data_IF_074162006698
#
_entry.id   IF_074162006698
#
_cell.length_a   1.000
_cell.length_b   1.000
_cell.length_c   1.000
_cell.angle_alpha   90.00
_cell.angle_beta   90.00
_cell.angle_gamma   90.00
#
_symmetry.space_group_name_H-M   'P 1'
#
loop_
_entity.id
_entity.type
_entity.pdbx_description
1 polymer ?
#
# COMPACT_ATOMS: atom_id res chain seq x y z
N UNK A 1 10.24 60.46 24.59
CA UNK A 1 9.51 59.92 23.10
C UNK A 1 9.24 58.56 22.98
N UNK A 2 8.04 57.92 23.46
CA UNK A 2 8.47 56.49 23.22
C UNK A 2 7.90 55.92 22.00
N UNK A 3 8.29 54.54 21.67
CA UNK A 3 8.21 54.58 20.49
C UNK A 3 6.63 53.43 19.76
N UNK A 4 5.80 53.75 18.92
CA UNK A 4 4.70 53.19 18.77
C UNK A 4 4.92 51.92 18.19
N UNK A 5 5.68 51.33 18.11
CA UNK A 5 6.37 50.14 17.07
C UNK A 5 6.12 48.96 17.94
N UNK A 6 5.36 48.16 19.19
CA UNK A 6 5.96 47.26 19.92
C UNK A 6 4.20 46.53 19.81
N UNK A 7 3.20 47.58 20.02
CA UNK A 7 1.77 47.47 19.83
C UNK A 7 1.29 46.79 18.48
N UNK A 8 1.67 47.56 17.55
CA UNK A 8 1.41 46.81 15.94
C UNK A 8 1.53 45.81 15.53
N UNK A 9 3.10 45.01 16.22
CA UNK A 9 3.77 43.72 15.88
C UNK A 9 2.55 42.99 16.31
N UNK A 10 2.01 43.24 17.39
CA UNK A 10 1.07 42.15 18.17
C UNK A 10 -0.27 41.88 17.47
N UNK A 11 -0.82 42.90 17.08
CA UNK A 11 -2.29 42.99 16.45
C UNK A 11 -1.79 42.55 14.87
N UNK A 12 -0.53 42.33 14.42
CA UNK A 12 -0.54 41.43 13.11
C UNK A 12 -0.72 40.22 13.34
N UNK A 13 0.83 39.84 14.21
CA UNK A 13 0.91 38.47 14.72
C UNK A 13 -0.67 37.25 15.05
N UNK A 14 -1.64 38.95 15.74
CA UNK A 14 -2.76 37.63 16.15
C UNK A 14 -4.05 37.55 15.01
N UNK A 15 -3.85 38.23 14.18
CA UNK A 15 -4.29 38.42 13.00
C UNK A 15 -4.13 37.39 12.19
N UNK A 16 -2.63 36.94 11.77
CA UNK A 16 -1.81 36.17 11.21
C UNK A 16 -2.17 34.64 11.67
N UNK A 17 -2.16 34.65 13.14
CA UNK A 17 -2.58 33.30 14.10
C UNK A 17 -4.20 33.48 13.77
N UNK A 18 -4.69 34.22 14.17
CA UNK A 18 -6.39 33.57 13.46
C UNK A 18 -7.07 33.01 12.38
N UNK A 19 -6.32 33.52 11.30
CA UNK A 19 -5.92 33.36 9.96
C UNK A 19 -5.46 32.13 9.84
N UNK A 20 -4.38 31.79 10.28
CA UNK A 20 -3.95 30.43 10.06
C UNK A 20 -4.92 29.37 10.71
N UNK A 21 -5.41 29.90 11.99
CA UNK A 21 -6.21 28.54 12.46
C UNK A 21 -7.32 28.73 11.54
N UNK A 22 -8.02 29.78 11.26
CA UNK A 22 -9.08 29.73 10.30
C UNK A 22 -8.78 28.53 8.88
N UNK A 23 -7.98 28.77 8.45
CA UNK A 23 -7.71 28.13 7.22
C UNK A 23 -7.52 26.24 7.21
N UNK A 24 -6.94 26.16 8.66
CA UNK A 24 -6.04 25.22 9.52
C UNK A 24 -7.59 24.20 9.86
N UNK A 25 -8.37 25.06 10.76
CA UNK A 25 -9.76 24.77 11.01
C UNK A 25 -11.17 23.56 10.00
N UNK A 26 -11.07 23.93 9.02
CA UNK A 26 -11.45 23.57 7.86
C UNK A 26 -11.31 21.69 7.43
N UNK A 27 -10.19 21.86 7.45
CA UNK A 27 -9.42 20.49 6.91
C UNK A 27 -9.65 19.57 8.00
N UNK A 28 -9.17 20.23 9.48
CA UNK A 28 -9.06 19.26 10.83
C UNK A 28 -10.33 19.13 11.30
N UNK A 29 -12.03 19.94 10.93
CA UNK A 29 -13.14 19.37 11.18
C UNK A 29 -13.45 18.61 10.48
N UNK A 30 -13.24 18.91 9.30
CA UNK A 30 -13.55 17.64 8.24
C UNK A 30 -12.84 16.61 8.88
N UNK A 31 -11.17 16.11 8.59
CA UNK A 31 -10.92 15.28 9.52
C UNK A 31 -11.72 14.51 10.73
N UNK A 32 -11.98 15.44 11.64
CA UNK A 32 -13.04 14.88 12.76
C UNK A 32 -14.27 14.38 12.70
N UNK A 33 -15.17 14.89 11.82
CA UNK A 33 -16.02 14.48 11.70
C UNK A 33 -16.53 13.23 10.66
N UNK A 34 -15.05 13.01 9.46
CA UNK A 34 -15.66 12.17 8.62
C UNK A 34 -14.45 11.29 8.60
N UNK A 35 -13.44 10.85 9.26
CA UNK A 35 -12.29 10.13 9.80
C UNK A 35 -12.65 9.58 10.85
N UNK A 36 -12.22 11.02 12.40
CA UNK A 36 -12.42 10.56 14.05
C UNK A 36 -13.56 9.77 14.42
N UNK A 37 -14.56 10.86 14.10
CA UNK A 37 -15.74 10.09 14.28
C UNK A 37 -15.84 9.09 14.11
N UNK A 38 -16.49 8.21 12.97
CA UNK A 38 -16.37 7.05 12.03
C UNK A 38 -15.43 6.05 13.20
N UNK A 39 -13.75 6.19 12.99
CA UNK A 39 -13.35 5.01 14.01
C UNK A 39 -13.15 5.38 15.22
N UNK A 40 -13.54 6.64 15.85
CA UNK A 40 -13.79 6.03 17.47
C UNK A 40 -15.56 5.03 17.78
N UNK A 41 -16.41 5.70 16.65
CA UNK A 41 -17.34 4.34 16.22
C UNK A 41 -17.28 2.97 16.37
N UNK A 42 -16.33 3.02 15.24
CA UNK A 42 -16.01 1.62 15.09
C UNK A 42 -14.76 1.16 16.22
N UNK A 43 -14.39 1.55 17.05
CA UNK A 43 -13.70 0.78 18.33
C UNK A 43 -15.44 0.39 19.16
N UNK A 44 -16.35 1.83 19.57
CA UNK A 44 -17.17 1.26 20.16
C UNK A 44 -18.13 0.13 19.51
N UNK A 45 -18.18 -0.03 18.29
CA UNK A 45 -19.04 -1.15 17.63
C UNK A 45 -18.10 -2.67 17.62
N UNK A 46 -16.75 -2.60 17.89
CA UNK A 46 -16.11 -3.82 18.03
C UNK A 46 -16.44 -4.50 19.45
N UNK A 47 -16.78 -3.76 20.64
CA UNK A 47 -17.77 -3.96 21.75
C UNK A 47 -18.92 -4.66 21.69
N UNK A 48 -19.76 -4.37 20.57
CA UNK A 48 -20.85 -4.94 20.82
C UNK A 48 -22.19 -5.77 19.72
N UNK A 49 -22.94 -6.71 20.07
CA UNK A 49 -23.33 -7.71 18.99
C UNK A 49 -24.09 -6.36 18.35
N UNK A 50 -24.00 -6.10 17.14
CA UNK A 50 -24.18 -5.18 16.06
C UNK A 50 -24.51 -5.87 14.64
N UNK A 51 -25.60 -5.81 14.10
CA UNK A 51 -26.07 -6.22 12.98
C UNK A 51 -26.33 -4.90 11.79
N UNK A 52 -26.24 -3.76 12.03
CA UNK A 52 -25.95 -2.74 10.98
C UNK A 52 -27.48 -2.31 11.04
N UNK A 53 -28.38 -2.87 11.49
CA UNK A 53 -29.71 -2.56 11.15
C UNK A 53 -30.74 -2.01 12.71
N UNK A 54 -29.86 -2.76 13.91
CA UNK A 54 -31.01 -2.47 15.00
C UNK A 54 -29.47 -1.92 15.91
N UNK A 55 -30.28 -1.37 16.93
CA UNK A 55 -29.22 -0.71 17.66
C UNK A 55 -28.53 -2.28 18.53
N UNK A 56 -27.10 -1.30 18.60
CA UNK A 56 -25.72 -2.02 19.22
C UNK A 56 -25.57 -2.54 20.80
N UNK A 57 -26.06 -3.26 21.01
CA UNK A 57 -26.07 -3.65 22.25
C UNK A 57 -24.71 -4.75 22.86
N UNK A 58 -24.37 -3.84 23.92
CA UNK A 58 -22.73 -4.24 24.06
C UNK A 58 -22.88 -5.91 25.02
N UNK A 59 -21.11 -6.47 24.69
CA UNK A 59 -21.30 -7.46 24.52
C UNK A 59 -19.97 -7.89 25.04
N UNK A 60 -19.65 -6.74 25.48
CA UNK A 60 -17.97 -6.84 25.92
C UNK A 60 -17.15 -7.33 25.10
N UNK A 61 -16.05 -8.81 25.21
CA UNK A 61 -14.76 -9.02 24.38
C UNK A 61 -14.97 -10.51 23.65
N UNK A 62 -16.33 -10.90 23.67
CA UNK A 62 -17.07 -11.72 23.26
C UNK A 62 -16.36 -11.99 21.50
N UNK A 63 -16.73 -10.70 20.50
CA UNK A 63 -16.14 -10.40 19.41
C UNK A 63 -14.81 -10.90 19.19
N UNK A 64 -13.89 -10.54 19.82
CA UNK A 64 -12.43 -11.11 19.88
C UNK A 64 -11.88 -12.26 20.65
N UNK A 65 -13.22 -12.87 21.07
CA UNK A 65 -13.18 -14.16 22.13
C UNK A 65 -13.21 -15.13 20.70
N UNK A 66 -14.34 -14.40 19.64
CA UNK A 66 -15.11 -15.45 18.28
C UNK A 66 -14.03 -15.43 17.66
N UNK A 67 -13.12 -14.06 17.39
CA UNK A 67 -12.20 -13.92 15.85
C UNK A 67 -11.06 -14.48 16.45
N UNK A 68 -10.35 -14.76 17.97
CA UNK A 68 -8.97 -15.84 17.95
C UNK A 68 -9.22 -16.93 17.79
N UNK A 69 -10.90 -18.08 17.76
CA UNK A 69 -10.86 -19.19 17.61
C UNK A 69 -11.34 -19.13 15.94
N UNK A 70 -11.79 -17.88 15.09
CA UNK A 70 -11.86 -18.33 13.68
C UNK A 70 -10.79 -18.89 12.88
N UNK A 71 -11.02 -19.95 12.43
CA UNK A 71 -10.13 -20.31 11.16
C UNK A 71 -9.90 -19.80 10.20
N UNK A 72 -11.22 -18.79 9.69
CA UNK A 72 -11.45 -18.30 8.35
C UNK A 72 -10.59 -16.68 8.71
N UNK A 73 -10.79 -16.26 10.17
CA UNK A 73 -9.88 -15.08 10.21
C UNK A 73 -8.34 -15.55 10.04
N UNK A 74 -7.92 -16.20 10.63
CA UNK A 74 -6.29 -16.35 10.49
C UNK A 74 -5.93 -17.12 9.27
N UNK A 75 -6.48 -17.76 8.38
CA UNK A 75 -6.89 -17.96 7.15
C UNK A 75 -6.43 -16.55 6.14
N UNK A 76 -7.42 -15.75 6.37
CA UNK A 76 -7.79 -14.89 5.73
C UNK A 76 -6.30 -13.33 5.94
N UNK A 77 -5.93 -14.03 6.94
CA UNK A 77 -4.74 -13.02 7.49
C UNK A 77 -3.39 -13.64 7.36
N UNK A 78 -3.01 -14.98 7.33
CA UNK A 78 -1.85 -15.89 6.29
C UNK A 78 -2.04 -15.43 4.99
N UNK A 79 -3.40 -14.91 4.08
CA UNK A 79 -3.53 -14.96 3.02
C UNK A 79 -2.97 -13.88 2.52
N UNK A 80 -3.51 -12.49 3.28
CA UNK A 80 -3.07 -11.20 3.36
C UNK A 80 -1.48 -10.78 3.21
N UNK A 81 -0.67 -11.73 4.30
CA UNK A 81 0.36 -11.39 4.47
C UNK A 81 1.53 -12.13 3.64
N UNK A 82 1.21 -13.54 2.47
CA UNK A 82 1.26 -13.86 1.59
C UNK A 82 1.57 -13.12 0.64
N UNK A 83 0.35 -12.32 0.42
CA UNK A 83 0.12 -11.72 -1.37
C UNK A 83 1.05 -10.21 -0.55
N UNK A 84 1.89 -9.84 0.48
CA UNK A 84 2.55 -9.17 0.56
C UNK A 84 4.14 -8.83 0.14
N UNK A 85 4.14 -10.81 -0.27
CA UNK A 85 5.81 -10.66 -1.07
C UNK A 85 5.75 -10.30 -2.20
N UNK A 86 4.66 -9.81 -2.76
CA UNK A 86 4.65 -8.54 -4.18
C UNK A 86 5.71 -7.30 -4.23
N UNK A 87 5.44 -6.92 -2.83
CA UNK A 87 5.89 -5.64 -2.41
C UNK A 87 7.48 -5.13 -2.70
N UNK A 88 8.15 -6.89 -2.20
CA UNK A 88 9.53 -6.69 -2.41
C UNK A 88 9.77 -6.88 -3.59
N UNK A 89 9.11 -7.83 -4.52
CA UNK A 89 9.56 -7.93 -5.68
C UNK A 89 9.10 -7.18 -6.81
N UNK A 90 8.00 -6.02 -6.39
CA UNK A 90 7.75 -4.82 -7.15
C UNK A 90 8.57 -3.68 -7.11
N UNK A 91 8.74 -3.67 -5.72
CA UNK A 91 10.24 -2.82 -5.41
C UNK A 91 11.57 -2.90 -6.09
N UNK A 92 12.08 -4.22 -6.37
CA UNK A 92 13.08 -4.61 -7.17
C UNK A 92 12.99 -4.71 -8.59
N UNK A 93 11.88 -4.84 -8.89
CA UNK A 93 11.57 -4.31 -10.48
C UNK A 93 11.35 -3.13 -10.84
N UNK A 94 10.66 -2.41 -9.96
CA UNK A 94 10.70 -0.74 -10.28
C UNK A 94 12.05 -0.11 -10.29
N UNK A 95 12.98 -0.64 -9.17
CA UNK A 95 14.28 -0.22 -9.01
C UNK A 95 15.30 -0.45 -10.32
N UNK A 96 15.10 -1.18 -10.62
CA UNK A 96 15.45 -2.03 -12.49
C UNK A 96 15.01 -1.09 -13.18
N UNK A 97 14.08 -1.09 -13.58
CA UNK A 97 13.38 0.33 -14.37
C UNK A 97 13.76 1.57 -14.12
N UNK A 98 13.89 1.89 -13.00
CA UNK A 98 14.54 3.22 -12.70
C UNK A 98 15.94 3.13 -13.30
N UNK A 99 16.68 2.68 -12.77
CA UNK A 99 18.07 2.33 -12.95
C UNK A 99 18.23 2.50 -14.89
N UNK A 100 17.43 1.76 -15.26
CA UNK A 100 17.65 1.26 -16.93
C UNK A 100 17.23 3.10 -17.60
N UNK A 101 15.92 3.04 -16.83
CA UNK A 101 15.69 4.80 -17.52
C UNK A 101 16.17 5.73 -17.21
N UNK A 102 17.33 5.72 -16.18
CA UNK A 102 18.19 7.07 -15.68
C UNK A 102 19.37 7.43 -16.95
N UNK A 103 19.85 6.55 -17.57
CA UNK A 103 20.68 6.62 -18.55
C UNK A 103 20.01 7.22 -19.98
N UNK A 104 20.48 8.12 -20.42
CA UNK A 104 20.36 8.49 -21.95
C UNK A 104 19.93 7.78 -22.90
N UNK A 105 18.78 7.25 -22.99
CA UNK A 105 17.99 6.48 -24.21
C UNK A 105 17.17 7.50 -24.93
N UNK A 106 16.71 7.34 -26.25
CA UNK A 106 15.86 7.80 -26.80
C UNK A 106 15.16 6.94 -26.74
N UNK A 107 13.42 7.80 -26.38
CA UNK A 107 12.30 7.24 -25.86
C UNK A 107 12.26 6.93 -24.25
N UNK A 108 12.89 7.43 -23.67
CA UNK A 108 12.63 7.71 -22.27
C UNK A 108 11.21 8.43 -21.57
N UNK A 109 10.78 9.09 -22.76
CA UNK A 109 9.76 9.32 -21.84
C UNK A 109 8.41 8.46 -22.53
N UNK A 110 8.55 8.25 -23.20
CA UNK A 110 7.46 6.81 -24.18
C UNK A 110 7.08 5.38 -23.22
N UNK A 111 8.49 5.37 -22.87
CA UNK A 111 8.48 4.07 -22.06
C UNK A 111 7.92 4.29 -20.29
N UNK A 112 8.05 5.60 -19.93
CA UNK A 112 7.85 6.48 -18.53
C UNK A 112 6.22 6.13 -18.48
N UNK A 113 5.66 7.05 -19.62
CA UNK A 113 4.13 6.57 -19.93
C UNK A 113 3.38 5.42 -19.81
N UNK A 114 4.14 4.59 -20.52
CA UNK A 114 3.86 3.43 -21.18
C UNK A 114 3.70 2.21 -19.15
N UNK A 115 4.80 2.36 -18.60
CA UNK A 115 4.57 2.15 -17.47
C UNK A 115 3.80 2.50 -16.22
N UNK A 116 3.34 3.80 -16.66
CA UNK A 116 2.72 4.48 -15.60
C UNK A 116 1.05 4.54 -15.79
N UNK A 117 0.93 4.22 -17.13
CA UNK A 117 -0.80 3.94 -17.62
C UNK A 117 -1.14 3.11 -16.64
N UNK A 118 -0.69 2.18 -16.17
CA UNK A 118 -1.34 1.09 -15.02
C UNK A 118 -2.08 1.87 -14.01
N UNK A 119 -1.00 2.73 -13.50
CA UNK A 119 -0.97 3.24 -12.50
C UNK A 119 -2.62 4.06 -12.15
N UNK A 120 -2.62 5.14 -13.21
CA UNK A 120 -4.14 6.01 -13.06
C UNK A 120 -4.78 5.27 -14.00
N UNK A 121 -4.90 4.07 -14.31
CA UNK A 121 -5.89 2.99 -14.38
C UNK A 121 -7.00 2.88 -13.26
N UNK A 122 -7.75 2.88 -13.26
CA UNK A 122 -9.05 1.94 -12.50
C UNK A 122 -8.55 1.08 -11.90
N UNK A 123 -8.46 0.31 -10.76
CA UNK A 123 -8.10 -0.58 -10.25
C UNK A 123 -9.44 -1.88 -10.85
N UNK A 124 -10.81 -1.57 -10.39
CA UNK A 124 -11.41 -2.46 -10.86
C UNK A 124 -11.83 -2.73 -12.53
N UNK A 125 -11.80 -1.78 -13.57
CA UNK A 125 -11.48 -1.88 -14.72
C UNK A 125 -9.92 -2.91 -14.80
N UNK A 126 -8.47 -2.44 -14.72
CA UNK A 126 -7.63 -3.83 -14.38
C UNK A 126 -8.16 -4.95 -13.76
N UNK A 127 -8.54 -5.16 -13.09
CA UNK A 127 -9.09 -6.31 -12.23
C UNK A 127 -10.17 -7.17 -13.11
N UNK A 128 -10.76 -6.38 -14.16
CA UNK A 128 -11.45 -7.49 -14.42
C UNK A 128 -10.57 -7.56 -16.20
N UNK A 129 -10.03 -6.72 -16.67
CA UNK A 129 -8.81 -6.48 -17.86
C UNK A 129 -8.07 -8.24 -17.61
N UNK A 130 -7.30 -8.33 -16.02
CA UNK A 130 -6.84 -9.30 -15.49
C UNK A 130 -7.55 -10.69 -15.60
N UNK A 131 -8.84 -10.20 -15.06
CA UNK A 131 -9.51 -11.76 -14.96
C UNK A 131 -9.90 -12.49 -16.44
N UNK A 132 -10.35 -11.20 -17.03
CA UNK A 132 -10.51 -12.25 -18.75
C UNK A 132 -8.79 -12.91 -19.22
N UNK A 133 -8.02 -12.07 -18.96
CA UNK A 133 -6.16 -12.06 -19.54
C UNK A 133 -5.90 -13.88 -18.71
N UNK A 134 -6.86 -13.88 -17.25
CA UNK A 134 -6.67 -15.08 -16.61
C UNK A 134 -7.60 -16.56 -16.87
N UNK A 135 -8.11 -16.05 -18.15
CA UNK A 135 -9.51 -17.17 -18.33
C UNK A 135 -8.56 -18.33 -18.89
N UNK A 136 -9.40 -19.75 -18.28
CA UNK A 136 -8.32 -21.08 -18.92
C UNK A 136 -8.37 -20.88 -19.96
N UNK A 137 -9.63 -20.87 -20.63
CA UNK A 137 -10.05 -21.46 -22.10
C UNK A 137 -9.64 -20.70 -23.08
N UNK A 138 -9.97 -19.09 -23.03
CA UNK A 138 -9.65 -17.97 -23.78
C UNK A 138 -8.87 -17.09 -23.39
N UNK A 139 -8.10 -16.94 -22.40
CA UNK A 139 -7.39 -15.92 -22.36
C UNK A 139 -6.16 -15.74 -22.32
N UNK A 140 -5.82 -14.69 -22.30
CA UNK A 140 -4.32 -14.37 -23.21
C UNK A 140 -3.21 -14.60 -23.04
N UNK A 141 -2.99 -14.96 -21.98
CA UNK A 141 -2.01 -15.50 -20.88
C UNK A 141 -1.87 -17.02 -21.47
N UNK A 142 -3.06 -18.02 -21.12
CA UNK A 142 -3.10 -19.10 -21.80
C UNK A 142 -2.53 -19.00 -23.19
N UNK A 143 -3.28 -18.47 -24.14
CA UNK A 143 -3.32 -18.59 -25.34
C UNK A 143 -1.61 -18.30 -25.87
N UNK A 144 -0.63 -17.30 -25.07
CA UNK A 144 0.59 -17.16 -25.22
C UNK A 144 1.50 -18.55 -24.72
N UNK A 145 1.31 -18.72 -23.49
CA UNK A 145 2.18 -20.01 -23.31
C UNK A 145 1.69 -21.45 -24.44
N UNK A 146 0.70 -21.45 -24.61
CA UNK A 146 0.20 -22.23 -25.46
C UNK A 146 1.00 -22.59 -27.24
N UNK A 147 1.27 -20.98 -27.86
CA UNK A 147 2.38 -20.92 -28.68
C UNK A 147 3.95 -21.37 -28.77
N UNK A 148 3.74 -21.08 -26.99
CA UNK A 148 5.24 -21.76 -26.39
C UNK A 148 5.32 -23.29 -26.37
N UNK A 149 4.51 -24.13 -26.22
CA UNK A 149 3.46 -25.76 -26.38
C UNK A 149 3.77 -25.88 -24.47
N UNK A 150 3.52 -24.46 -24.06
CA UNK A 150 2.95 -24.91 -22.42
C UNK A 150 1.55 -24.55 -22.06
N UNK A 151 1.02 -26.03 -21.55
CA UNK A 151 -1.02 -25.92 -21.04
C UNK A 151 -0.66 -24.90 -19.50
N UNK A 152 -1.07 -23.72 -19.93
CA UNK A 152 -1.40 -22.81 -18.53
C UNK A 152 -2.73 -23.46 -17.50
N UNK A 153 -2.46 -23.03 -16.46
CA UNK A 153 -3.46 -23.37 -15.85
C UNK A 153 -4.69 -23.05 -15.63
N UNK A 154 -5.87 -23.08 -15.10
CA UNK A 154 -6.56 -21.94 -14.62
C UNK A 154 -6.75 -21.44 -13.61
N UNK A 155 -6.07 -20.46 -13.61
CA UNK A 155 -4.71 -19.20 -12.72
C UNK A 155 -6.05 -18.73 -12.00
N UNK A 156 -7.32 -18.51 -11.65
CA UNK A 156 -8.05 -18.24 -10.49
C UNK A 156 -9.18 -18.80 -10.08
N UNK A 157 -8.92 -20.33 -10.78
CA UNK A 157 -9.95 -21.43 -10.22
C UNK A 157 -9.09 -22.30 -9.33
N UNK A 158 -7.46 -22.21 -9.53
CA UNK A 158 -6.49 -23.17 -8.90
C UNK A 158 -5.72 -22.45 -7.47
N UNK A 159 -6.39 -23.17 -6.34
CA UNK A 159 -5.76 -22.62 -5.08
C UNK A 159 -4.24 -22.51 -5.09
N UNK A 160 -3.71 -23.18 -5.58
CA UNK A 160 -2.15 -23.12 -5.81
C UNK A 160 -2.07 -21.30 -6.70
N UNK A 161 -2.89 -21.27 -7.94
CA UNK A 161 -2.09 -20.14 -8.92
C UNK A 161 -2.88 -19.11 -8.68
N UNK A 162 -3.93 -19.04 -7.68
CA UNK A 162 -5.27 -18.09 -7.54
C UNK A 162 -4.50 -16.82 -6.85
N UNK A 163 -3.51 -17.12 -5.95
CA UNK A 163 -2.28 -15.92 -5.61
C UNK A 163 -1.59 -15.62 -5.94
N UNK A 164 -0.75 -16.46 -6.73
CA UNK A 164 0.23 -15.92 -7.12
C UNK A 164 -0.06 -14.79 -8.87
N UNK A 165 -1.50 -15.41 -9.44
CA UNK A 165 -1.87 -14.46 -10.21
C UNK A 165 -2.75 -12.64 -9.78
N UNK A 166 -2.90 -12.56 -8.82
CA UNK A 166 -3.60 -11.20 -7.92
C UNK A 166 -2.10 -10.95 -7.69
N UNK A 167 -1.32 -11.66 -7.01
CA UNK A 167 0.24 -10.81 -6.72
C UNK A 167 1.12 -10.49 -8.17
N UNK A 168 0.83 -10.96 -9.12
CA UNK A 168 1.67 -10.69 -10.50
C UNK A 168 0.49 -9.41 -11.56
N UNK A 169 -0.56 -9.22 -11.52
CA UNK A 169 -1.33 -8.24 -11.66
C UNK A 169 -1.46 -6.88 -10.18
N UNK A 170 -0.98 -7.08 -9.33
CA UNK A 170 -0.88 -6.22 -8.09
C UNK A 170 0.75 -5.32 -8.49
N UNK A 171 1.58 -6.16 -8.72
CA UNK A 171 2.80 -5.98 -9.27
C UNK A 171 2.87 -5.05 -10.18
N UNK A 172 1.95 -5.37 -11.50
CA UNK A 172 2.31 -4.66 -12.85
C UNK A 172 1.42 -3.62 -12.71
N UNK A 173 0.66 -3.05 -11.74
CA UNK A 173 -0.49 -2.53 -11.57
C UNK A 173 0.64 -1.57 -10.90
N UNK A 174 1.40 -1.78 -9.74
CA UNK A 174 2.03 -0.66 -8.94
C UNK A 174 3.22 -0.55 -9.07
N UNK A 175 4.48 -0.91 -10.02
CA UNK A 175 6.06 -1.04 -10.84
C UNK A 175 5.80 0.53 -11.22
N UNK A 176 5.17 0.90 -11.94
CA UNK A 176 5.18 2.63 -12.66
C UNK A 176 5.19 3.51 -11.40
N UNK A 177 4.65 3.25 -10.49
CA UNK A 177 4.03 4.66 -9.44
C UNK A 177 6.05 4.40 -8.71
N UNK A 178 6.36 3.48 -8.76
CA UNK A 178 7.55 3.07 -7.67
C UNK A 178 8.60 3.54 -8.52
N UNK A 179 8.63 2.91 -9.58
CA UNK A 179 10.06 3.19 -10.92
C UNK A 179 9.64 4.61 -11.03
N UNK A 180 8.71 5.73 -11.40
CA UNK A 180 8.93 7.12 -11.19
C UNK A 180 9.59 7.76 -10.31
N UNK A 181 9.01 7.29 -8.52
CA UNK A 181 9.63 7.96 -7.45
C UNK A 181 10.86 7.29 -7.55
N UNK A 182 11.73 6.20 -7.72
CA UNK A 182 13.02 5.83 -7.68
C UNK A 182 13.88 6.73 -8.81
N UNK A 183 13.27 6.75 -10.07
CA UNK A 183 13.73 7.69 -10.79
C UNK A 183 14.24 9.14 -10.93
N UNK A 184 13.07 9.54 -10.07
CA UNK A 184 13.19 10.93 -9.31
C UNK A 184 14.59 11.35 -8.34
N UNK A 185 14.72 10.42 -7.18
CA UNK A 185 15.91 10.02 -6.13
C UNK A 185 16.91 9.22 -7.07
N UNK A 186 16.81 8.78 -8.06
CA UNK A 186 18.30 8.69 -8.64
C UNK A 186 19.17 10.25 -9.60
N UNK A 187 17.87 10.93 -10.01
CA UNK A 187 18.11 12.22 -10.41
C UNK A 187 18.54 13.41 -9.26
N UNK A 188 18.30 12.90 -8.49
CA UNK A 188 18.72 14.23 -7.39
C UNK A 188 19.91 13.84 -6.93
N UNK A 189 20.65 12.50 -6.91
CA UNK A 189 21.62 12.21 -6.44
C UNK A 189 22.92 13.05 -7.42
N UNK A 190 23.78 13.73 -6.22
CA UNK A 190 24.70 14.33 -6.89
C UNK A 190 25.75 14.03 -8.19
N UNK A 191 26.15 14.30 -8.61
CA UNK A 191 27.00 13.51 -9.89
C UNK A 191 28.71 13.51 -9.40
N UNK A 192 29.15 14.63 -8.37
CA UNK A 192 30.58 14.71 -7.94
C UNK A 192 30.85 13.56 -7.09
N UNK A 193 29.81 12.66 -6.24
CA UNK A 193 29.83 11.63 -5.11
C UNK A 193 30.30 10.22 -6.35
N UNK A 194 29.94 10.40 -7.92
CA UNK A 194 30.24 8.97 -8.06
C UNK A 194 31.63 9.20 -9.22
N UNK A 195 31.83 11.05 -9.45
CA UNK A 195 33.38 11.31 -9.74
C UNK A 195 34.34 11.02 -9.21
N UNK A 196 34.24 11.26 -7.63
CA UNK A 196 35.07 10.81 -6.69
C UNK A 196 34.72 9.69 -6.54
N UNK A 197 34.37 8.97 -6.73
CA UNK A 197 33.87 7.63 -6.22
C UNK A 197 35.28 7.04 -7.79
N UNK A 198 34.71 7.34 -8.69
CA UNK A 198 35.40 6.74 -10.16
C UNK A 198 37.15 6.99 -9.72
N UNK A 199 37.95 8.42 -9.43
CA UNK A 199 38.84 8.78 -9.30
C UNK A 199 39.18 7.66 -8.02
N UNK A 200 38.19 7.41 -7.11
CA UNK A 200 39.19 6.55 -6.15
C UNK A 200 39.18 4.78 -6.56
N UNK A 201 39.39 4.68 -7.61
CA UNK A 201 38.83 3.38 -8.54
C UNK A 201 37.85 2.54 -8.13
N UNK A 202 36.79 3.33 -7.59
CA UNK A 202 35.77 2.19 -7.37
C UNK A 202 34.80 1.78 -8.94
N UNK A 203 34.37 0.72 -8.95
CA UNK A 203 33.82 -0.28 -10.06
C UNK A 203 32.43 0.15 -9.71
N UNK A 204 30.94 0.05 -10.92
CA UNK A 204 30.25 0.44 -10.76
C UNK A 204 28.79 -0.62 -9.78
N UNK A 205 29.51 -1.73 -9.72
CA UNK A 205 29.14 -2.24 -8.69
C UNK A 205 29.36 -1.77 -7.04
N UNK A 206 30.37 -1.03 -6.41
CA UNK A 206 30.70 -0.58 -5.68
C UNK A 206 30.04 1.34 -5.44
N UNK A 207 30.12 1.65 -6.57
CA UNK A 207 29.12 2.70 -6.96
C UNK A 207 27.64 2.57 -6.28
N UNK A 208 27.12 1.52 -6.75
CA UNK A 208 25.82 0.97 -6.30
C UNK A 208 25.41 0.66 -5.61
N UNK A 209 26.30 -0.26 -4.81
CA UNK A 209 25.90 -0.27 -3.16
C UNK A 209 26.57 0.65 -2.46
N UNK A 210 27.80 1.78 -2.76
CA UNK A 210 27.89 2.47 -1.73
C UNK A 210 27.26 4.03 -1.56
N UNK A 211 27.01 4.07 -3.10
CA UNK A 211 26.45 5.73 -2.95
C UNK A 211 24.98 5.44 -3.52
N UNK A 212 24.90 4.65 -4.57
CA UNK A 212 23.65 4.58 -4.79
C UNK A 212 22.27 4.16 -4.10
N UNK A 213 22.13 2.62 -3.66
CA UNK A 213 21.69 2.31 -2.74
C UNK A 213 21.69 3.12 -1.41
N UNK A 214 22.36 3.92 -0.50
CA UNK A 214 22.24 4.32 0.58
C UNK A 214 21.70 5.37 0.14
N UNK A 215 22.25 6.63 -1.07
CA UNK A 215 21.16 7.11 -1.43
C UNK A 215 19.34 7.82 -1.29
N UNK A 216 19.35 6.28 -1.81
CA UNK A 216 17.55 5.70 -2.03
C UNK A 216 17.09 5.65 -1.00
N UNK A 217 18.16 4.91 -0.24
CA UNK A 217 17.20 4.58 1.23
C UNK A 217 16.22 5.58 1.50
N UNK A 218 16.31 6.96 1.83
CA UNK A 218 14.44 7.69 2.07
C UNK A 218 13.62 7.14 0.99
N UNK A 219 13.39 7.07 -0.15
CA UNK A 219 12.47 6.59 -1.29
C UNK A 219 12.47 5.14 -0.95
N UNK A 220 13.19 4.45 -0.33
CA UNK A 220 12.88 2.98 -0.45
C UNK A 220 12.28 2.75 0.67
N UNK A 221 12.52 3.96 2.04
CA UNK A 221 11.42 3.42 3.31
C UNK A 221 10.12 4.24 2.81
N UNK A 222 9.80 5.12 2.26
CA UNK A 222 8.62 5.57 1.83
C UNK A 222 8.18 4.33 1.00
N UNK A 223 8.43 4.38 -0.04
CA UNK A 223 7.81 3.17 -0.71
C UNK A 223 7.77 1.90 0.32
N UNK A 224 7.90 1.19 1.00
CA UNK A 224 7.94 0.07 2.11
C UNK A 224 7.11 0.25 2.70
N UNK A 225 6.87 1.27 3.49
CA UNK A 225 5.63 2.02 4.26
C UNK A 225 4.41 2.16 3.78
N UNK A 226 4.25 2.87 2.49
CA UNK A 226 3.10 3.13 1.68
C UNK A 226 2.62 1.83 0.84
N UNK A 227 3.33 0.97 0.92
CA UNK A 227 3.15 -0.72 0.21
C UNK A 227 2.34 -1.29 1.22
N UNK A 228 3.32 -1.42 2.35
CA UNK A 228 2.72 -2.54 3.38
C UNK A 228 1.40 -1.87 3.54
N UNK A 229 0.61 -0.41 4.07
CA UNK A 229 -0.10 0.07 4.48
C UNK A 229 -1.44 -0.13 3.52
N UNK A 230 -0.97 -0.64 1.90
CA UNK A 230 -1.48 -0.45 0.11
C UNK A 230 -1.93 -2.11 0.64
N UNK A 231 -0.88 -2.96 1.07
CA UNK A 231 -1.18 -4.80 0.88
C UNK A 231 -2.11 -4.78 1.81
N UNK A 232 -2.05 -4.10 2.96
CA UNK A 232 -3.11 -4.75 4.10
C UNK A 232 -4.09 -4.54 3.83
N UNK A 233 -4.49 -3.54 3.05
CA UNK A 233 -6.15 -3.14 2.34
C UNK A 233 -6.61 -3.63 1.14
N UNK A 234 -6.05 -4.71 0.62
CA UNK A 234 -6.20 -5.56 -0.88
C UNK A 234 -7.60 -5.82 -0.59
N UNK A 235 -8.80 -5.80 -1.18
CA UNK A 235 -9.73 -6.05 -1.17
C UNK A 235 -10.45 -6.27 -2.70
N UNK A 236 -10.57 -4.79 -3.55
CA UNK A 236 -11.11 -4.87 -5.40
C UNK A 236 -10.57 -5.62 -5.82
N UNK A 237 -9.25 -5.84 -6.16
CA UNK A 237 -8.83 -7.62 -6.77
C UNK A 237 -9.31 -8.74 -6.23
N UNK A 238 -9.77 -8.40 -5.22
CA UNK A 238 -10.14 -10.32 -4.62
C UNK A 238 -11.54 -10.00 -4.97
N UNK A 239 -12.05 -8.50 -4.73
CA UNK A 239 -13.46 -8.76 -4.91
C UNK A 239 -13.93 -9.07 -6.70
N UNK A 240 -13.44 -9.27 -7.07
CA UNK A 240 -13.64 -8.78 -8.62
C UNK A 240 -13.04 -10.33 -9.39
N UNK A 241 -12.05 -10.82 -9.22
CA UNK A 241 -11.24 -11.79 -9.75
C UNK A 241 -11.24 -12.69 -9.38
N UNK A 242 -11.79 -12.88 -8.05
CA UNK A 242 -11.86 -14.31 -6.94
C UNK A 242 -13.08 -14.23 -6.00
N UNK A 243 -14.50 -13.42 -6.24
CA UNK A 243 -15.17 -13.10 -5.35
C UNK A 243 -15.92 -13.88 -4.43
N UNK A 244 -15.67 -15.12 -4.10
CA UNK A 244 -15.81 -15.79 -3.20
C UNK A 244 -14.53 -16.42 -2.55
N UNK A 245 -13.30 -15.53 -2.49
CA UNK A 245 -12.59 -15.59 -1.80
C UNK A 245 -11.22 -16.48 -2.43
N UNK A 246 -11.80 -17.12 -3.52
CA UNK A 246 -10.69 -18.19 -4.53
C UNK A 246 -11.22 -19.64 -3.80
N UNK A 247 -10.68 -20.42 -4.55
CA UNK A 247 -10.70 -21.85 -4.40
C UNK A 247 -10.27 -21.91 -3.03
N UNK A 248 -11.17 -23.05 -2.35
CA UNK A 248 -10.55 -23.48 -0.88
C UNK A 248 -10.62 -21.90 0.08
N UNK A 249 -11.13 -20.65 -0.04
CA UNK A 249 -10.64 -19.85 0.60
C UNK A 249 -9.22 -18.99 0.71
N UNK A 250 -8.59 -19.25 -0.79
CA UNK A 250 -7.09 -19.56 -0.86
C UNK A 250 -6.73 -17.91 -0.83
N UNK A 251 -7.51 -16.96 -1.97
CA UNK A 251 -7.02 -15.62 -1.95
C UNK A 251 -8.19 -14.12 -0.93
N UNK A 252 -8.86 -14.99 -0.19
CA UNK A 252 -9.86 -14.47 1.13
C UNK A 252 -8.50 -13.40 1.60
N UNK A 253 -8.61 -12.13 1.65
CA UNK A 253 -7.97 -11.50 2.08
C UNK A 253 -8.75 -11.09 3.58
N UNK A 254 -7.65 -10.46 4.43
CA UNK A 254 -8.69 -9.72 5.86
C UNK A 254 -9.94 -8.71 6.04
N UNK A 255 -9.10 -7.92 4.47
CA UNK A 255 -10.24 -6.82 3.99
C UNK A 255 -11.48 -7.37 3.28
N UNK A 256 -11.30 -8.54 2.64
CA UNK A 256 -12.40 -9.19 1.98
C UNK A 256 -13.04 -9.97 2.85
N UNK A 257 -12.77 -10.63 3.97
CA UNK A 257 -13.34 -11.15 5.06
C UNK A 257 -14.34 -10.05 6.27
N UNK A 258 -13.53 -9.26 6.34
CA UNK A 258 -14.35 -8.20 6.98
C UNK A 258 -15.57 -7.57 6.12
N UNK A 259 -15.58 -7.23 5.15
CA UNK A 259 -16.54 -6.96 4.13
C UNK A 259 -17.46 -7.90 3.86
N UNK A 260 -17.53 -9.44 3.51
CA UNK A 260 -18.20 -10.43 4.14
C UNK A 260 -19.37 -10.51 5.15
N UNK A 261 -18.38 -10.39 6.25
CA UNK A 261 -18.93 -10.42 7.63
C UNK A 261 -19.66 -9.21 8.06
N UNK A 262 -19.51 -8.22 7.47
CA UNK A 262 -20.01 -6.89 7.39
C UNK A 262 -21.75 -6.81 6.99
N UNK A 263 -21.41 -7.02 5.77
CA UNK A 263 -22.58 -6.72 4.44
C UNK A 263 -23.20 -8.15 4.10
N UNK A 264 -22.57 -9.16 4.06
CA UNK A 264 -23.19 -10.34 3.60
C UNK A 264 -23.84 -11.11 4.78
N UNK A 265 -22.65 -11.45 5.74
CA UNK A 265 -23.53 -12.12 7.31
C UNK A 265 -24.34 -10.80 8.00
N UNK A 266 -24.17 -9.60 7.99
CA UNK A 266 -24.70 -8.91 9.28
C UNK A 266 -24.28 -8.71 10.09
N UNK A 267 -22.80 -9.05 10.27
CA UNK A 267 -22.29 -9.20 11.60
C UNK A 267 -21.30 -8.14 11.98
N UNK A 268 -21.75 -6.72 11.80
CA UNK A 268 -21.06 -5.63 11.89
C UNK A 268 -20.18 -5.53 13.63
N UNK A 269 -20.85 -5.67 14.45
CA UNK A 269 -19.96 -5.74 15.67
C UNK A 269 -18.85 -7.10 15.51
N UNK A 270 -18.73 -8.03 14.61
CA UNK A 270 -17.35 -8.91 14.97
C UNK A 270 -16.70 -8.22 13.52
N UNK A 271 -17.32 -7.83 12.60
CA UNK A 271 -16.47 -6.86 11.43
C UNK A 271 -15.23 -5.79 12.14
N UNK A 272 -16.09 -4.60 12.61
CA UNK A 272 -15.48 -3.95 13.48
C UNK A 272 -14.58 -4.14 14.28
N UNK A 273 -14.39 -5.26 15.22
CA UNK A 273 -13.34 -5.62 15.73
C UNK A 273 -12.07 -6.25 15.33
N UNK A 274 -12.57 -7.61 13.98
CA UNK A 274 -11.37 -7.38 13.11
C UNK A 274 -10.98 -6.09 12.39
N UNK A 275 -11.53 -4.88 12.01
CA UNK A 275 -11.24 -3.80 11.74
C UNK A 275 -10.12 -3.06 12.90
N UNK A 276 -10.64 -2.93 13.87
CA UNK A 276 -9.74 -2.33 15.02
C UNK A 276 -8.10 -3.08 14.98
N UNK A 277 -8.32 -4.41 14.92
CA UNK A 277 -7.15 -5.33 15.30
C UNK A 277 -6.08 -5.24 14.13
N UNK A 278 -6.53 -5.64 12.73
CA UNK A 278 -5.81 -4.92 11.15
C UNK A 278 -5.10 -3.66 11.66
N UNK A 279 -6.21 -2.36 12.38
CA UNK A 279 -5.29 -1.41 12.26
C UNK A 279 -4.43 -1.29 13.03
N UNK A 280 -4.62 -1.71 14.70
CA UNK A 280 -3.87 -1.85 15.38
C UNK A 280 -2.67 -2.37 14.95
N UNK A 281 -2.64 -3.48 14.10
CA UNK A 281 -1.04 -4.50 13.53
C UNK A 281 -0.51 -4.01 12.69
N UNK A 282 -1.33 -2.74 11.54
CA UNK A 282 -0.60 -1.76 10.63
C UNK A 282 0.04 -0.62 11.62
N UNK A 283 -0.83 -0.35 12.19
CA UNK A 283 -0.13 0.64 12.90
C UNK A 283 0.97 0.42 13.67
N UNK A 284 1.45 -0.72 14.42
CA UNK A 284 2.07 -1.20 15.38
C UNK A 284 3.54 -1.93 14.19
N UNK A 285 3.01 -2.61 12.77
CA UNK A 285 4.23 -2.57 12.22
C UNK A 285 4.83 -0.86 11.65
N UNK A 286 3.70 -0.02 11.03
CA UNK A 286 4.65 1.00 10.65
C UNK A 286 5.16 1.91 11.95
N UNK A 287 4.71 1.87 12.87
CA UNK A 287 5.95 2.51 14.21
C UNK A 287 7.35 1.46 14.53
N UNK A 288 7.13 0.46 14.24
CA UNK A 288 8.32 -0.59 14.23
C UNK A 288 9.31 0.02 12.95
N UNK A 289 8.60 0.19 11.78
CA UNK A 289 9.47 0.82 10.82
C UNK A 289 10.02 2.46 10.55
N UNK A 290 9.28 3.19 11.38
CA UNK A 290 10.33 4.06 11.47
C UNK A 290 11.07 4.33 12.74
N UNK A 291 10.81 3.63 14.34
CA UNK A 291 11.54 3.63 14.64
C UNK A 291 13.30 2.78 14.12
N UNK A 292 12.89 1.89 13.33
CA UNK A 292 14.07 0.91 12.77
C UNK A 292 14.75 1.95 11.67
N UNK A 293 14.13 3.26 10.94
CA UNK A 293 14.40 3.88 10.07
C UNK A 293 15.53 4.81 11.21
N UNK A 294 14.99 5.38 11.94
CA UNK A 294 15.83 6.54 13.04
C UNK A 294 17.05 6.25 13.30
N UNK A 295 16.95 4.73 13.98
CA UNK A 295 18.35 4.40 14.56
C UNK A 295 19.44 3.68 12.91
N UNK A 296 18.67 4.22 12.08
CA UNK A 296 20.22 3.48 11.05
C UNK A 296 20.28 5.52 10.75
N UNK A 297 19.89 6.47 10.78
CA UNK A 297 20.03 7.92 10.48
C UNK A 297 21.20 8.41 11.21
N UNK A 298 20.94 8.03 12.13
CA UNK A 298 21.87 8.20 13.81
C UNK A 298 23.39 7.46 13.59
N UNK A 299 23.81 6.53 12.67
CA UNK A 299 24.78 5.90 12.53
C UNK A 299 25.43 6.05 11.92
N UNK A 300 25.49 7.31 11.23
CA UNK A 300 25.81 7.75 9.84
C UNK A 300 26.79 8.97 9.94
N UNK A 301 26.56 9.55 11.33
CA UNK A 301 26.98 10.64 11.92
C UNK A 301 28.63 10.34 12.85
#
# INVERSE_FOLDING_TARGET
MGSPTTIRRSRLHRREHLAAAAFIAAPVIGFLIFIGYPMLYAVYASFTKWNGLSEPTFNGLDNYVEMIGDPYFWKAMGNTVFMMIGIPVGLIISLLLALALNRRMRGTTFFRTVYYVPVISSLAAVAILWQWAYNGDFGLINQVLAMLGIDGPNWLQDASTAKPAIIIMAVWKGVGFSMLLYLAALQSVPRHLYEAAAIDGANALQQFRHITIPMLRPVTFFLVVTSIIGGARIFIEINIMTPTGGPEFSTASIVWYIWQKAFNYLQMGYATSMSVVLGLLVFVITAIQFQMNRRSQFSIE
#
